data_IF_430541022393
#
_entry.id   IF_430541022393
#
_cell.length_a   1.000
_cell.length_b   1.000
_cell.length_c   1.000
_cell.angle_alpha   90.00
_cell.angle_beta   90.00
_cell.angle_gamma   90.00
#
_symmetry.space_group_name_H-M   'P 1'
#
loop_
_entity.id
_entity.type
_entity.pdbx_description
1 polymer ?
#
# COMPACT_ATOMS: atom_id res chain seq x y z
N UNK A 1 -32.33 -36.12 -15.03
CA UNK A 1 -32.01 -35.35 -13.55
C UNK A 1 -30.24 -35.87 -13.23
N UNK A 2 -29.58 -34.99 -13.94
CA UNK A 2 -28.32 -34.83 -13.94
C UNK A 2 -27.02 -33.79 -14.48
N UNK A 3 -26.97 -32.98 -12.83
CA UNK A 3 -25.66 -31.68 -12.93
C UNK A 3 -24.90 -32.81 -13.40
N UNK A 4 -23.74 -32.30 -13.77
CA UNK A 4 -22.85 -30.87 -13.82
C UNK A 4 -22.36 -30.39 -14.51
N UNK A 5 -22.49 -28.90 -15.03
CA UNK A 5 -21.87 -27.98 -15.97
C UNK A 5 -20.38 -27.93 -15.65
N UNK A 6 -19.93 -27.45 -16.48
CA UNK A 6 -18.25 -27.34 -16.60
C UNK A 6 -18.05 -26.22 -15.56
N UNK A 7 -16.89 -26.34 -15.39
CA UNK A 7 -16.43 -25.02 -14.12
C UNK A 7 -14.86 -24.89 -14.74
N UNK A 8 -14.56 -24.49 -15.47
CA UNK A 8 -13.37 -23.87 -16.33
C UNK A 8 -12.61 -23.12 -14.97
N UNK A 9 -11.77 -23.42 -14.04
CA UNK A 9 -11.47 -22.08 -13.27
C UNK A 9 -10.46 -21.91 -13.86
N UNK A 10 -10.41 -20.92 -14.88
CA UNK A 10 -9.47 -19.63 -15.20
C UNK A 10 -8.86 -18.58 -14.21
N UNK A 11 -7.81 -18.87 -13.39
CA UNK A 11 -7.48 -17.58 -12.36
C UNK A 11 -6.68 -16.77 -13.50
N UNK A 12 -7.46 -15.43 -13.77
CA UNK A 12 -7.08 -14.50 -14.32
C UNK A 12 -6.01 -13.43 -13.85
N UNK A 13 -4.84 -13.62 -14.78
CA UNK A 13 -3.82 -12.89 -14.36
C UNK A 13 -3.86 -11.32 -15.09
N UNK A 14 -4.68 -10.40 -14.48
CA UNK A 14 -4.36 -9.22 -15.19
C UNK A 14 -5.50 -8.24 -14.12
N UNK A 15 -4.88 -7.16 -14.17
CA UNK A 15 -4.73 -5.89 -13.47
C UNK A 15 -4.88 -5.41 -12.06
N UNK A 16 -3.97 -4.66 -11.99
CA UNK A 16 -4.11 -3.57 -10.71
C UNK A 16 -4.57 -3.70 -9.11
N UNK A 17 -3.64 -3.67 -8.84
CA UNK A 17 -3.78 -3.76 -7.16
C UNK A 17 -5.21 -2.77 -6.63
N UNK A 18 -6.30 -3.21 -6.28
CA UNK A 18 -7.69 -2.67 -6.23
C UNK A 18 -7.16 -1.58 -5.15
N UNK A 19 -7.29 -0.45 -5.15
CA UNK A 19 -7.55 0.67 -3.68
C UNK A 19 -8.70 0.11 -3.60
N UNK A 20 -8.07 -0.13 -1.89
CA UNK A 20 -9.39 -0.74 -0.75
C UNK A 20 -10.22 0.61 0.32
N UNK A 21 -11.39 0.74 0.12
CA UNK A 21 -12.16 1.87 0.97
C UNK A 21 -12.12 1.75 2.05
N UNK A 22 -12.12 2.81 2.83
CA UNK A 22 -11.65 2.80 4.20
C UNK A 22 -12.59 1.59 5.25
N UNK A 23 -13.78 1.43 4.61
CA UNK A 23 -14.61 -0.01 5.21
C UNK A 23 -14.00 -1.26 5.47
N UNK A 24 -13.22 -1.45 4.51
CA UNK A 24 -12.16 -2.99 4.07
C UNK A 24 -11.00 -2.65 4.51
N UNK A 25 -10.56 -1.59 4.86
CA UNK A 25 -9.08 -1.47 5.74
C UNK A 25 -9.65 -1.83 7.36
N UNK A 26 -9.74 -2.67 7.95
CA UNK A 26 -10.11 -2.45 9.09
C UNK A 26 -8.96 -3.04 10.23
N UNK A 27 -7.69 -3.22 9.66
CA UNK A 27 -6.39 -3.12 10.35
C UNK A 27 -5.57 -2.53 9.36
N UNK A 28 -3.95 -1.82 10.18
CA UNK A 28 -2.65 -1.24 9.73
C UNK A 28 -1.92 -1.87 8.89
N UNK A 29 -1.99 -1.62 7.52
CA UNK A 29 -1.16 -2.21 6.40
C UNK A 29 0.12 -3.03 6.47
N UNK A 30 0.91 -2.10 7.66
CA UNK A 30 1.83 -2.89 8.00
C UNK A 30 1.92 -3.85 9.28
N UNK A 31 1.43 -3.59 10.49
CA UNK A 31 1.04 -4.11 11.41
C UNK A 31 0.16 -5.10 11.85
N UNK A 32 -0.83 -5.01 10.80
CA UNK A 32 -2.11 -5.84 11.03
C UNK A 32 -3.22 -5.12 12.36
N UNK A 33 -2.68 -3.77 12.79
CA UNK A 33 -3.18 -3.61 14.05
C UNK A 33 -4.79 -2.83 13.55
N UNK A 34 -5.84 -3.41 14.69
CA UNK A 34 -7.11 -2.98 14.31
C UNK A 34 -7.41 -1.86 14.55
N UNK A 35 -7.75 -1.05 13.72
CA UNK A 35 -8.42 0.35 13.98
C UNK A 35 -9.55 0.68 14.73
N UNK A 36 -10.00 1.63 15.92
CA UNK A 36 -10.45 2.02 16.64
C UNK A 36 -11.00 3.70 16.89
N UNK A 37 -11.44 3.97 17.87
CA UNK A 37 -12.16 5.12 17.97
C UNK A 37 -10.75 6.05 18.34
N UNK A 38 -9.75 5.21 19.39
CA UNK A 38 -8.46 6.15 19.61
C UNK A 38 -7.66 5.43 18.80
N UNK A 39 -7.40 4.57 17.82
CA UNK A 39 -6.50 4.32 16.74
C UNK A 39 -7.02 4.45 15.56
N UNK A 40 -6.90 5.98 15.07
CA UNK A 40 -7.20 6.49 13.75
C UNK A 40 -6.39 5.65 12.79
N UNK A 41 -7.23 5.97 11.71
CA UNK A 41 -6.46 5.91 10.02
C UNK A 41 -5.60 7.17 9.16
N UNK A 42 -4.72 6.50 8.99
CA UNK A 42 -3.57 7.36 7.96
C UNK A 42 -3.46 6.77 6.48
N UNK A 43 -3.75 7.81 5.56
CA UNK A 43 -2.79 7.35 4.34
C UNK A 43 -1.41 7.55 4.07
N UNK A 44 -0.81 7.09 3.31
CA UNK A 44 0.60 7.48 2.84
C UNK A 44 0.83 7.64 1.42
N UNK A 45 1.07 8.85 1.38
CA UNK A 45 0.82 9.60 0.22
C UNK A 45 1.58 9.51 -0.66
N UNK A 46 2.50 8.73 -0.70
CA UNK A 46 3.69 8.10 -1.62
C UNK A 46 3.00 6.54 -2.11
N UNK A 47 2.70 5.36 -1.00
CA UNK A 47 2.07 4.24 -1.49
C UNK A 47 0.69 3.96 -1.51
N UNK A 48 -0.24 5.39 -0.87
CA UNK A 48 -1.88 4.93 -1.02
C UNK A 48 -2.61 4.46 0.40
N UNK A 49 -1.49 3.26 0.70
CA UNK A 49 -2.45 2.20 1.43
C UNK A 49 -2.36 2.79 3.17
N UNK A 50 -3.33 2.37 3.43
CA UNK A 50 -3.77 2.97 5.40
C UNK A 50 -2.79 2.06 6.53
N UNK A 51 -2.24 3.09 7.55
CA UNK A 51 -1.76 2.88 8.32
C UNK A 51 -2.52 3.46 9.99
N UNK A 52 -1.71 2.63 11.02
CA UNK A 52 -1.68 3.34 12.07
C UNK A 52 -0.62 4.63 12.67
N UNK A 53 -0.79 5.15 13.50
CA UNK A 53 0.01 6.12 13.41
C UNK A 53 1.58 5.52 13.55
N UNK A 54 2.00 5.31 14.55
CA UNK A 54 3.43 4.37 14.74
C UNK A 54 4.09 3.96 13.10
N UNK A 55 3.42 3.46 12.53
CA UNK A 55 3.28 3.11 11.16
C UNK A 55 3.53 4.23 9.87
N UNK A 56 3.23 5.11 9.90
CA UNK A 56 3.18 5.95 9.59
C UNK A 56 3.76 7.63 10.25
N UNK A 57 4.40 7.32 11.27
CA UNK A 57 5.05 8.71 11.91
C UNK A 57 5.52 10.04 11.34
N UNK A 58 6.47 9.36 10.45
CA UNK A 58 7.33 10.37 9.24
C UNK A 58 6.55 11.39 8.31
N UNK A 59 6.95 12.47 7.79
CA UNK A 59 6.91 13.04 7.10
C UNK A 59 7.45 13.27 6.09
N UNK A 60 7.61 13.52 4.60
CA UNK A 60 8.96 14.08 3.74
C UNK A 60 8.43 14.47 2.50
N UNK A 61 8.76 15.71 1.70
CA UNK A 61 8.52 16.20 0.39
C UNK A 61 7.83 14.79 -0.34
N UNK A 62 7.40 15.17 -1.14
CA UNK A 62 7.11 14.01 -2.79
C UNK A 62 7.11 15.00 -3.47
N UNK A 63 8.14 15.49 -4.42
CA UNK A 63 8.33 16.61 -5.24
C UNK A 63 7.17 15.83 -6.60
N UNK A 64 7.81 14.06 -7.08
CA UNK A 64 7.08 13.77 -8.13
C UNK A 64 5.34 13.16 -8.29
N UNK A 65 5.18 13.33 -6.75
CA UNK A 65 3.64 13.38 -6.59
C UNK A 65 2.78 15.42 -6.62
N UNK A 66 3.64 16.22 -6.72
CA UNK A 66 3.42 17.56 -6.46
C UNK A 66 3.64 17.85 -4.95
N UNK A 67 4.04 17.36 -4.24
CA UNK A 67 4.13 17.59 -2.78
C UNK A 67 5.61 18.38 -2.57
N UNK A 68 5.75 19.62 -2.23
CA UNK A 68 6.70 20.36 -2.36
C UNK A 68 7.09 20.44 -0.88
N UNK A 69 5.90 20.35 0.17
CA UNK A 69 6.14 20.71 1.35
C UNK A 69 6.12 19.14 2.28
N UNK A 70 6.73 18.53 3.52
CA UNK A 70 6.35 17.30 3.88
C UNK A 70 4.95 16.92 3.78
N UNK A 71 4.89 15.54 3.82
CA UNK A 71 3.21 14.94 4.03
C UNK A 71 3.81 13.68 4.27
N UNK A 72 2.96 12.92 5.08
CA UNK A 72 2.63 11.65 5.83
C UNK A 72 2.72 10.76 4.88
N UNK A 73 3.96 9.91 5.15
CA UNK A 73 3.99 8.90 4.46
C UNK A 73 4.59 7.62 5.90
N UNK A 74 4.39 6.18 5.18
CA UNK A 74 4.33 4.75 5.58
C UNK A 74 6.00 5.04 6.32
N UNK A 75 6.40 4.37 6.98
CA UNK A 75 7.23 3.93 7.34
C UNK A 75 8.72 3.28 6.23
N UNK A 76 8.02 2.73 5.60
CA UNK A 76 9.20 1.92 4.17
C UNK A 76 9.18 3.28 3.36
N UNK A 77 8.03 3.93 3.05
CA UNK A 77 8.29 4.78 2.08
C UNK A 77 9.14 6.23 2.50
N UNK A 78 9.04 6.31 3.92
CA UNK A 78 9.98 7.08 4.32
C UNK A 78 11.33 6.65 3.96
N UNK A 79 12.07 6.01 4.14
CA UNK A 79 13.24 5.00 4.24
C UNK A 79 13.27 4.97 2.62
N UNK A 80 12.61 4.86 1.92
CA UNK A 80 12.68 4.30 0.27
C UNK A 80 12.72 5.83 -0.28
N UNK A 81 12.64 7.11 0.47
CA UNK A 81 13.35 8.19 0.06
C UNK A 81 14.40 8.82 0.66
N UNK A 82 14.56 8.11 1.61
CA UNK A 82 15.91 8.43 2.08
C UNK A 82 17.53 8.38 1.54
N UNK A 83 16.65 6.66 0.93
CA UNK A 83 17.79 6.07 0.76
C UNK A 83 17.39 5.78 -1.36
N UNK A 84 17.71 6.74 -2.30
CA UNK A 84 18.03 6.72 -3.88
C UNK A 84 17.81 5.15 -4.63
N UNK A 85 18.79 4.22 -3.56
CA UNK A 85 18.95 2.82 -3.99
C UNK A 85 18.11 1.88 -3.82
N UNK A 86 17.20 1.76 -3.02
CA UNK A 86 16.52 0.61 -2.47
C UNK A 86 15.11 0.84 -3.03
N UNK A 87 14.84 0.23 -4.37
CA UNK A 87 13.32 -0.63 -4.80
C UNK A 87 13.54 -1.81 -4.85
N UNK A 88 13.00 -2.38 -3.60
CA UNK A 88 12.76 -3.89 -3.60
C UNK A 88 11.16 -3.77 -3.54
N UNK A 89 10.45 -3.74 -4.22
CA UNK A 89 9.67 -4.76 -5.00
C UNK A 89 9.89 -5.79 -5.93
N UNK A 90 9.83 -6.83 -5.59
CA UNK A 90 10.30 -8.37 -6.49
C UNK A 90 10.02 -8.54 -7.86
N UNK A 91 10.30 -7.44 -7.79
CA UNK A 91 10.02 -7.85 -10.19
C UNK A 91 11.69 -7.17 -10.68
N UNK A 92 12.55 -8.36 -11.00
CA UNK A 92 13.90 -8.15 -11.61
C UNK A 92 13.21 -7.24 -13.15
N UNK A 93 14.53 -6.14 -13.21
CA UNK A 93 15.11 -5.68 -14.50
C UNK A 93 16.15 -5.05 -13.82
N UNK A 94 17.46 -5.29 -14.09
CA UNK A 94 18.74 -4.35 -14.32
C UNK A 94 18.39 -3.84 -15.53
N UNK A 95 18.67 -2.38 -15.57
CA UNK A 95 18.34 -1.71 -16.70
C UNK A 95 20.50 -1.31 -16.74
N UNK A 96 21.19 -1.99 -17.36
CA UNK A 96 22.49 -1.56 -17.99
C UNK A 96 22.12 0.20 -18.98
#
# INVERSE_FOLDING_TARGET
>A
MGIDAAVEQSHSLTTGVPWVPDSECACCSACNVHFSLVRRRHHCRNCGRIFCNRCSINSTPLPNHGYSKPVRVCNRCFLCELSPFSNSNGDGEARS
#
